data_IF_191375926637
#
_entry.id   IF_191375926637
#
_cell.length_a   1.000
_cell.length_b   1.000
_cell.length_c   1.000
_cell.angle_alpha   90.00
_cell.angle_beta   90.00
_cell.angle_gamma   90.00
#
_symmetry.space_group_name_H-M   'P 1'
#
loop_
_entity.id
_entity.type
_entity.pdbx_description
1 polymer ?
#
# COMPACT_ATOMS: atom_id res chain seq x y z
N UNK A 1 2.47 0.09 30.98
CA UNK A 1 2.63 -1.21 30.16
C UNK A 1 2.81 -2.38 30.64
N UNK A 2 0.96 -3.10 31.11
CA UNK A 2 1.91 -4.53 31.34
C UNK A 2 1.78 -5.61 30.78
N UNK A 3 2.80 -6.79 31.45
CA UNK A 3 3.56 -7.55 30.37
C UNK A 3 2.18 -8.07 29.10
N UNK A 4 1.27 -8.13 29.47
CA UNK A 4 0.49 -9.39 28.82
C UNK A 4 0.30 -7.93 27.49
N UNK A 5 -0.13 -7.02 27.54
CA UNK A 5 -0.14 -5.75 26.75
C UNK A 5 0.71 -5.77 25.52
N UNK A 6 1.97 -5.65 26.04
CA UNK A 6 3.47 -5.53 25.21
C UNK A 6 3.64 -6.90 24.28
N UNK A 7 3.34 -8.74 25.13
CA UNK A 7 3.04 -9.45 24.09
C UNK A 7 2.11 -9.91 23.13
N UNK A 8 1.22 -8.77 23.29
CA UNK A 8 -0.14 -8.58 22.66
C UNK A 8 0.49 -7.59 21.36
N UNK A 9 0.78 -6.38 21.67
CA UNK A 9 1.72 -5.45 20.80
C UNK A 9 2.86 -6.15 20.03
N UNK A 10 3.33 -6.64 20.66
CA UNK A 10 4.73 -7.03 19.85
C UNK A 10 4.31 -8.38 19.21
N UNK A 11 3.21 -8.57 19.21
CA UNK A 11 2.40 -10.30 18.19
C UNK A 11 2.26 -9.31 17.41
N UNK A 12 0.86 -8.92 17.23
CA UNK A 12 0.68 -7.99 16.06
C UNK A 12 1.00 -7.09 15.46
N UNK A 13 2.51 -6.26 16.08
CA UNK A 13 3.12 -5.48 15.22
C UNK A 13 4.03 -6.43 14.38
N UNK A 14 4.32 -7.58 14.69
CA UNK A 14 4.83 -8.66 13.96
C UNK A 14 4.07 -9.29 12.76
N UNK A 15 3.13 -8.88 13.08
CA UNK A 15 1.49 -9.74 11.77
C UNK A 15 1.19 -11.12 12.42
N UNK A 16 1.39 -11.40 13.70
CA UNK A 16 1.49 -12.49 13.83
C UNK A 16 0.09 -12.86 14.52
N UNK A 17 -0.98 -13.58 14.56
CA UNK A 17 -1.68 -14.20 15.33
C UNK A 17 -1.58 -14.29 16.63
N UNK A 18 -3.00 -13.69 17.62
CA UNK A 18 -2.53 -14.56 18.94
C UNK A 18 -4.00 -14.43 19.69
N UNK A 19 -3.83 -16.02 20.35
CA UNK A 19 -5.16 -16.24 21.02
C UNK A 19 -4.73 -15.63 22.55
N UNK A 20 -6.18 -15.21 22.74
CA UNK A 20 -6.40 -14.19 24.27
C UNK A 20 -7.54 -15.07 24.52
N UNK A 21 -7.40 -16.49 25.66
CA UNK A 21 -8.51 -17.17 26.27
C UNK A 21 -9.55 -15.84 26.85
N UNK A 22 -10.27 -16.52 26.93
CA UNK A 22 -12.22 -15.78 27.39
C UNK A 22 -12.09 -14.13 26.67
N UNK A 23 -11.47 -13.71 25.12
CA UNK A 23 -11.22 -12.38 24.77
C UNK A 23 -11.47 -12.61 23.12
N UNK A 24 -10.88 -14.40 22.66
CA UNK A 24 -10.74 -14.47 21.41
C UNK A 24 -9.44 -14.32 20.86
N UNK A 25 -9.36 -13.95 19.44
CA UNK A 25 -7.90 -14.49 18.48
C UNK A 25 -8.12 -12.96 17.77
N UNK A 26 -6.78 -11.92 18.14
CA UNK A 26 -6.52 -11.02 17.34
C UNK A 26 -5.47 -11.29 15.98
N UNK A 27 -5.70 -10.91 15.02
CA UNK A 27 -4.85 -11.44 14.03
C UNK A 27 -5.10 -9.71 12.98
N UNK A 28 -3.74 -9.51 12.01
CA UNK A 28 -3.68 -8.60 10.97
C UNK A 28 -4.24 -8.97 10.07
N UNK A 29 -4.87 -8.56 9.22
CA UNK A 29 -5.44 -8.42 7.69
C UNK A 29 -4.73 -7.21 7.19
N UNK A 30 -4.24 -7.54 5.83
CA UNK A 30 -4.50 -6.65 4.96
C UNK A 30 -5.33 -6.43 3.88
N UNK A 31 -5.81 -5.27 3.67
CA UNK A 31 -6.68 -4.55 2.39
C UNK A 31 -5.90 -4.51 1.18
N UNK A 32 -5.95 -4.72 0.29
CA UNK A 32 -5.09 -4.27 -1.00
C UNK A 32 -5.79 -3.17 -1.44
N UNK A 33 -4.09 -2.25 -1.67
CA UNK A 33 -4.39 -1.14 -2.80
C UNK A 33 -5.40 -1.64 -3.32
N UNK A 34 -5.88 0.33 -3.77
CA UNK A 34 -7.46 -0.15 -4.94
C UNK A 34 -7.51 1.54 -5.08
N UNK A 35 -7.58 1.72 -6.21
CA UNK A 35 -7.75 3.03 -7.20
C UNK A 35 -9.36 3.71 -7.17
N UNK A 36 -9.72 4.40 -6.79
CA UNK A 36 -10.88 4.85 -6.57
C UNK A 36 -11.00 5.93 -7.59
N UNK A 37 -12.35 6.13 -7.78
CA UNK A 37 -12.69 7.52 -9.24
C UNK A 37 -11.63 8.59 -9.39
N UNK A 38 -11.12 9.13 -10.57
CA UNK A 38 -10.48 9.91 -10.57
C UNK A 38 -8.87 10.23 -10.30
N UNK A 39 -7.85 9.26 -10.32
CA UNK A 39 -6.62 8.27 -9.96
C UNK A 39 -6.33 8.67 -8.97
N UNK A 40 -7.21 8.89 -7.52
CA UNK A 40 -6.94 8.43 -6.76
C UNK A 40 -6.68 7.09 -6.05
N UNK A 41 -5.66 7.09 -5.52
CA UNK A 41 -4.83 5.56 -5.09
C UNK A 41 -4.90 5.65 -3.21
N UNK A 42 -5.97 4.51 -2.67
CA UNK A 42 -6.15 4.03 -1.34
C UNK A 42 -5.20 3.40 -1.35
N UNK A 43 -3.48 3.02 -0.78
CA UNK A 43 -2.81 2.17 0.07
C UNK A 43 -2.93 1.45 0.70
N UNK A 44 -2.48 0.08 0.69
CA UNK A 44 -2.98 -0.88 1.72
C UNK A 44 -3.33 -0.46 3.02
N UNK A 45 -3.97 -0.97 3.73
CA UNK A 45 -4.30 -0.62 4.87
C UNK A 45 -4.67 -1.83 6.10
N UNK A 46 -3.60 -2.23 6.88
CA UNK A 46 -3.47 -3.14 7.53
C UNK A 46 -4.47 -2.70 8.60
N UNK A 47 -5.28 -3.90 9.14
CA UNK A 47 -6.26 -3.56 10.35
C UNK A 47 -6.06 -4.66 10.95
N UNK A 48 -6.68 -4.85 12.74
CA UNK A 48 -6.59 -5.80 13.34
C UNK A 48 -8.18 -6.48 13.34
N UNK A 49 -8.23 -7.76 13.09
CA UNK A 49 -9.86 -8.10 13.32
C UNK A 49 -9.84 -9.16 14.75
N UNK A 50 -10.93 -9.16 15.37
CA UNK A 50 -11.38 -10.36 16.62
C UNK A 50 -12.36 -11.25 15.88
N UNK A 51 -11.62 -12.30 15.85
CA UNK A 51 -12.18 -13.65 16.48
C UNK A 51 -12.75 -14.33 17.40
N UNK A 52 -13.56 -14.82 17.40
CA UNK A 52 -14.80 -15.31 18.64
C UNK A 52 -13.92 -16.69 19.40
N UNK A 53 -12.97 -17.33 18.38
CA UNK A 53 -12.45 -18.68 18.71
C UNK A 53 -11.08 -18.46 18.27
N UNK A 54 -10.42 -19.21 19.49
CA UNK A 54 -9.29 -19.13 19.31
C UNK A 54 -7.98 -20.33 18.47
N UNK A 55 -7.39 -19.32 17.59
CA UNK A 55 -7.14 -20.26 15.57
C UNK A 55 -6.23 -20.98 16.41
N UNK A 56 -6.43 -22.08 15.43
CA UNK A 56 -4.47 -23.09 15.18
C UNK A 56 -3.77 -22.18 14.67
N UNK A 57 -2.25 -22.49 15.19
CA UNK A 57 -1.33 -22.16 14.47
C UNK A 57 -1.02 -20.33 14.96
N UNK A 58 -2.10 -19.60 15.63
CA UNK A 58 -1.98 -18.35 16.33
C UNK A 58 -0.83 -18.94 17.93
N UNK A 59 -0.67 -17.49 18.13
CA UNK A 59 0.53 -17.26 19.29
C UNK A 59 -0.56 -17.81 20.70
N UNK A 60 0.27 -18.19 21.45
CA UNK A 60 -0.94 -18.52 23.02
C UNK A 60 -0.29 -17.37 23.92
N UNK A 61 -0.76 -16.86 24.12
CA UNK A 61 -0.71 -15.44 25.13
C UNK A 61 0.09 -16.82 26.40
N UNK A 62 -0.66 -17.39 26.96
CA UNK A 62 -0.20 -18.25 28.13
C UNK A 62 1.26 -18.45 28.34
N UNK A 63 1.39 -18.92 26.80
CA UNK A 63 2.64 -19.78 26.28
C UNK A 63 3.33 -18.76 26.43
N UNK A 64 3.35 -18.02 25.56
CA UNK A 64 4.17 -17.05 25.90
C UNK A 64 4.44 -16.32 27.13
N UNK A 65 3.68 -15.62 28.26
CA UNK A 65 3.82 -15.39 29.71
C UNK A 65 4.43 -16.38 30.10
N UNK A 66 4.63 -17.35 29.79
CA UNK A 66 5.33 -18.80 30.83
C UNK A 66 6.61 -18.35 30.27
N UNK A 67 7.10 -18.53 28.79
CA UNK A 67 8.46 -18.59 27.92
C UNK A 67 9.02 -17.54 28.56
N UNK A 68 8.38 -16.16 28.53
CA UNK A 68 9.08 -14.78 28.77
C UNK A 68 9.44 -13.96 30.40
N UNK A 69 8.52 -14.92 31.12
CA UNK A 69 8.27 -14.71 32.26
C UNK A 69 9.33 -16.08 33.38
N UNK A 70 10.03 -16.66 32.14
CA UNK A 70 10.58 -17.86 32.88
C UNK A 70 9.91 -18.72 33.90
N UNK A 71 8.35 -19.26 33.82
CA UNK A 71 7.41 -19.93 34.74
C UNK A 71 6.77 -20.66 34.32
N UNK A 72 6.12 -21.37 34.86
CA UNK A 72 5.75 -22.52 34.52
C UNK A 72 3.95 -22.00 33.79
N UNK A 73 3.71 -23.03 33.49
CA UNK A 73 2.27 -22.54 32.60
C UNK A 73 0.51 -22.23 33.81
N UNK A 74 1.04 -22.68 34.94
CA UNK A 74 0.12 -22.55 36.00
C UNK A 74 0.37 -20.99 36.03
N UNK A 75 1.45 -20.76 36.68
CA UNK A 75 1.53 -19.20 37.24
C UNK A 75 1.13 -18.38 35.87
N UNK A 76 1.81 -18.38 34.78
CA UNK A 76 1.12 -17.49 33.41
C UNK A 76 -0.39 -17.53 33.45
N UNK A 77 -0.88 -18.52 33.30
CA UNK A 77 -1.97 -18.54 33.70
C UNK A 77 -2.75 -17.75 34.63
N UNK A 78 -2.77 -17.82 36.14
CA UNK A 78 -2.95 -17.00 36.80
C UNK A 78 -2.80 -15.50 36.72
N UNK A 79 -1.83 -15.28 36.47
CA UNK A 79 -1.10 -13.97 35.98
C UNK A 79 -1.55 -13.46 35.19
N UNK A 80 -2.35 -13.86 33.66
CA UNK A 80 -3.24 -13.89 32.70
C UNK A 80 -4.65 -13.53 33.08
N UNK A 81 -4.92 -14.28 33.95
CA UNK A 81 -6.36 -14.51 34.66
C UNK A 81 -6.28 -13.12 35.73
N UNK A 82 -5.44 -12.51 36.24
CA UNK A 82 -5.57 -11.54 37.35
C UNK A 82 -5.63 -10.32 36.43
N UNK A 83 -4.96 -10.24 35.50
CA UNK A 83 -4.53 -9.14 34.06
C UNK A 83 -6.09 -9.16 33.43
N UNK A 84 -6.77 -10.40 33.33
CA UNK A 84 -7.96 -10.22 32.77
C UNK A 84 -9.03 -9.39 33.68
N UNK A 85 -9.06 -9.75 34.74
CA UNK A 85 -10.09 -8.83 35.31
C UNK A 85 -9.66 -7.90 35.78
N UNK A 86 -8.69 -7.44 35.55
CA UNK A 86 -8.11 -5.81 35.99
C UNK A 86 -8.67 -5.15 34.56
N UNK A 87 -8.14 -5.67 33.18
CA UNK A 87 -8.72 -4.98 32.30
C UNK A 87 -9.85 -5.11 31.48
N UNK A 88 -11.03 -5.89 32.24
CA UNK A 88 -12.52 -6.15 31.91
C UNK A 88 -13.23 -5.00 32.61
N UNK A 89 -13.66 -4.48 31.60
CA UNK A 89 -15.20 -3.71 31.98
C UNK A 89 -16.35 -3.96 31.63
N UNK A 90 -17.27 -2.87 31.95
CA UNK A 90 -18.95 -2.98 31.18
C UNK A 90 -18.81 -2.83 29.69
N UNK A 91 -17.77 -1.92 29.36
CA UNK A 91 -17.19 -1.40 27.96
C UNK A 91 -16.42 -2.75 27.01
N UNK A 92 -15.82 -3.73 27.54
CA UNK A 92 -15.38 -4.44 27.25
C UNK A 92 -13.80 -4.70 27.85
N UNK A 93 -12.84 -5.51 27.67
CA UNK A 93 -11.60 -5.63 27.82
C UNK A 93 -10.57 -4.64 27.00
N UNK A 94 -9.84 -3.50 27.42
CA UNK A 94 -8.99 -2.61 27.27
C UNK A 94 -7.83 -3.41 27.27
N UNK A 95 -6.76 -3.61 26.17
CA UNK A 95 -5.68 -3.35 26.10
C UNK A 95 -4.42 -2.49 25.89
N UNK A 96 -3.65 -2.63 27.06
CA UNK A 96 -2.89 -0.79 26.68
C UNK A 96 -2.16 -0.69 25.49
N UNK A 97 -2.06 0.41 24.61
CA UNK A 97 -1.62 0.49 23.47
C UNK A 97 -2.10 -0.48 22.16
N UNK A 98 -2.79 -1.17 22.65
CA UNK A 98 -2.84 -2.53 21.71
C UNK A 98 -4.86 -1.68 21.28
N UNK A 99 -5.52 -1.77 21.97
CA UNK A 99 -7.08 -1.40 21.74
C UNK A 99 -7.81 -1.74 22.39
N UNK A 100 -9.04 -1.39 22.07
CA UNK A 100 -10.70 -1.91 22.75
C UNK A 100 -11.24 -3.06 22.11
N UNK A 101 -11.41 -4.28 23.00
CA UNK A 101 -12.60 -5.60 22.72
C UNK A 101 -13.53 -5.23 22.90
N UNK A 102 -14.94 -4.73 22.41
CA UNK A 102 -16.30 -4.34 22.85
C UNK A 102 -17.07 -5.23 21.75
N UNK A 103 -18.25 -5.73 22.48
CA UNK A 103 -19.46 -6.03 21.52
C UNK A 103 -18.81 -7.53 20.12
N UNK A 104 -17.49 -8.10 20.34
CA UNK A 104 -16.94 -8.96 19.50
C UNK A 104 -16.75 -7.99 18.12
N UNK A 105 -16.48 -6.76 18.59
CA UNK A 105 -15.58 -6.02 17.60
C UNK A 105 -13.84 -5.56 18.09
N UNK A 106 -13.17 -4.93 17.28
CA UNK A 106 -11.94 -4.76 18.02
C UNK A 106 -11.48 -3.22 17.39
N UNK A 107 -11.43 -2.12 18.65
CA UNK A 107 -11.07 -0.54 17.86
C UNK A 107 -9.43 -0.44 18.44
N UNK A 108 -8.80 -0.44 16.98
CA UNK A 108 -7.26 0.19 17.80
C UNK A 108 -6.98 0.98 18.38
N UNK A 109 -6.04 1.04 19.29
CA UNK A 109 -5.61 2.27 19.85
C UNK A 109 -4.83 3.16 18.64
N UNK A 110 -4.23 4.47 19.05
CA UNK A 110 -3.81 5.33 18.25
C UNK A 110 -2.40 4.88 17.65
N UNK A 111 -1.56 4.58 18.72
CA UNK A 111 -0.38 3.57 18.76
C UNK A 111 0.06 2.25 17.92
N UNK A 112 -1.37 1.57 18.13
CA UNK A 112 -1.38 0.02 17.28
C UNK A 112 -1.43 0.52 15.85
N UNK A 113 -2.38 1.64 15.63
CA UNK A 113 -2.60 1.76 13.89
C UNK A 113 -1.51 2.52 13.33
N UNK A 114 -0.65 3.54 14.02
CA UNK A 114 0.60 3.87 13.69
C UNK A 114 1.65 3.08 13.42
N UNK A 115 1.61 1.76 14.08
CA UNK A 115 2.62 0.78 14.06
C UNK A 115 2.23 -0.11 12.80
N UNK A 116 1.01 -0.46 12.42
CA UNK A 116 0.51 -0.91 11.57
C UNK A 116 0.42 -0.36 10.19
N UNK A 117 0.21 0.51 10.04
CA UNK A 117 0.19 1.73 9.02
C UNK A 117 1.67 2.55 9.26
N UNK A 118 2.62 2.54 9.17
CA UNK A 118 3.07 3.63 8.98
C UNK A 118 3.29 4.85 8.01
N UNK A 119 3.46 4.68 7.03
CA UNK A 119 3.21 5.22 5.46
C UNK A 119 1.66 6.16 6.00
N UNK A 120 0.85 5.86 6.57
CA UNK A 120 -0.46 6.29 6.54
C UNK A 120 -1.56 5.90 6.20
N UNK A 121 -2.56 6.40 5.93
CA UNK A 121 -3.91 5.18 5.28
C UNK A 121 -4.34 6.66 4.54
N UNK A 122 -3.79 7.60 4.35
CA UNK A 122 -4.59 8.63 3.90
C UNK A 122 -4.89 8.66 1.75
N UNK A 123 -5.73 8.55 1.47
CA UNK A 123 -5.70 8.67 -0.35
C UNK A 123 -4.66 9.32 -0.75
N UNK A 124 -4.44 8.82 -2.03
CA UNK A 124 -2.81 9.86 -2.24
C UNK A 124 -3.35 9.96 -4.12
N UNK A 125 -3.44 10.96 -4.48
CA UNK A 125 -3.72 11.59 -5.71
C UNK A 125 -2.41 11.03 -6.26
N UNK A 126 -3.08 10.13 -7.54
CA UNK A 126 -2.06 10.31 -8.50
C UNK A 126 -1.74 11.68 -9.43
N UNK A 127 -0.51 12.16 -10.01
CA UNK A 127 -0.26 12.69 -10.93
C UNK A 127 -0.81 12.64 -12.17
N UNK A 128 -1.78 13.20 -12.74
CA UNK A 128 -2.14 12.84 -14.08
C UNK A 128 -1.39 12.90 -14.80
N UNK A 129 -1.01 11.36 -15.36
CA UNK A 129 0.04 11.36 -16.87
C UNK A 129 -0.25 12.40 -17.63
N UNK A 130 0.24 13.75 -17.59
CA UNK A 130 -0.07 14.55 -18.67
C UNK A 130 -0.02 14.18 -20.09
N UNK A 131 -0.75 14.02 -21.12
CA UNK A 131 -0.22 13.58 -22.24
C UNK A 131 0.34 14.87 -22.98
N UNK A 132 1.97 14.61 -22.70
CA UNK A 132 3.02 15.66 -22.59
C UNK A 132 3.41 15.33 -24.13
N UNK A 133 2.78 14.30 -25.10
CA UNK A 133 3.21 13.54 -26.21
C UNK A 133 2.81 14.84 -27.16
N UNK A 134 1.31 15.25 -27.04
CA UNK A 134 1.04 16.19 -28.25
C UNK A 134 1.64 17.33 -28.73
N UNK A 135 2.67 17.91 -27.96
CA UNK A 135 3.70 19.09 -28.83
C UNK A 135 4.59 18.46 -28.83
N UNK A 136 5.66 17.01 -28.64
CA UNK A 136 6.32 16.83 -28.91
C UNK A 136 6.19 16.41 -30.67
N UNK A 137 4.60 15.67 -30.56
CA UNK A 137 4.39 15.47 -31.91
C UNK A 137 4.29 16.39 -33.06
N UNK A 138 4.24 17.72 -32.61
CA UNK A 138 3.60 18.77 -33.21
C UNK A 138 4.89 19.44 -33.42
N UNK A 139 6.03 19.62 -33.06
CA UNK A 139 7.13 20.03 -33.28
C UNK A 139 8.34 18.56 -34.31
N UNK A 140 7.84 17.47 -34.42
CA UNK A 140 8.43 16.22 -35.28
C UNK A 140 7.42 16.94 -36.22
N UNK A 141 6.59 17.00 -36.49
CA UNK A 141 5.65 17.10 -37.84
C UNK A 141 6.09 18.69 -38.44
N UNK A 142 6.55 19.61 -37.75
CA UNK A 142 6.76 20.66 -38.10
C UNK A 142 8.32 20.88 -39.09
N UNK A 143 8.98 20.03 -37.99
CA UNK A 143 10.38 19.96 -38.31
C UNK A 143 10.45 18.92 -39.81
N UNK A 144 9.64 17.85 -40.06
CA UNK A 144 9.51 16.86 -40.97
C UNK A 144 9.11 17.35 -42.35
N UNK A 145 8.03 19.04 -41.93
CA UNK A 145 6.94 19.07 -42.93
C UNK A 145 8.14 20.30 -43.94
N UNK A 146 8.75 20.81 -42.33
CA UNK A 146 10.15 22.34 -42.94
C UNK A 146 10.74 21.17 -44.10
N UNK A 147 11.52 20.18 -43.58
CA UNK A 147 12.72 19.48 -44.13
C UNK A 147 12.10 19.33 -45.78
N UNK A 148 11.01 18.92 -45.79
CA UNK A 148 10.54 18.28 -47.32
C UNK A 148 10.13 19.23 -48.19
N UNK A 149 9.93 20.32 -47.52
CA UNK A 149 9.69 21.74 -48.70
C UNK A 149 11.09 22.10 -49.13
N UNK A 150 12.20 21.98 -48.24
CA UNK A 150 13.19 22.63 -48.47
C UNK A 150 13.71 21.66 -49.43
N UNK A 151 13.89 20.64 -49.43
CA UNK A 151 14.27 19.85 -50.26
C UNK A 151 13.91 19.62 -51.52
N UNK A 152 12.35 19.65 -51.94
CA UNK A 152 11.69 20.04 -52.65
C UNK A 152 11.66 20.89 -53.48
N UNK A 153 11.68 22.35 -52.83
CA UNK A 153 12.47 23.64 -53.44
C UNK A 153 14.06 23.66 -54.46
N UNK A 154 14.97 22.86 -53.97
CA UNK A 154 16.36 22.58 -54.14
C UNK A 154 16.31 22.17 -55.41
N UNK A 155 15.56 21.03 -55.54
CA UNK A 155 14.92 19.76 -56.77
C UNK A 155 14.45 20.55 -57.43
N UNK A 156 13.07 21.53 -57.60
CA UNK A 156 12.63 22.23 -58.60
C UNK A 156 13.87 23.29 -58.88
N UNK A 157 14.58 24.50 -58.25
CA UNK A 157 15.78 25.19 -58.92
C UNK A 157 16.68 24.91 -59.53
N UNK A 158 17.37 23.02 -59.61
CA UNK A 158 18.12 22.10 -59.96
C UNK A 158 17.55 21.68 -61.37
N UNK A 159 16.45 21.78 -61.82
CA UNK A 159 15.77 21.45 -62.96
C UNK A 159 15.20 22.48 -63.40
N UNK A 160 15.57 23.62 -63.16
CA UNK A 160 15.23 24.77 -64.20
C UNK A 160 16.38 24.99 -64.74
N UNK A 161 17.90 24.61 -64.14
CA UNK A 161 19.19 24.96 -64.80
C UNK A 161 19.45 24.05 -65.61
N UNK A 162 18.56 22.83 -66.22
CA UNK A 162 19.57 21.84 -67.28
C UNK A 162 19.40 22.36 -68.49
N UNK A 163 20.54 22.46 -69.28
CA UNK A 163 20.45 22.74 -70.00
C UNK A 163 19.71 22.20 -71.46
N UNK A 164 19.15 22.71 -72.66
CA UNK A 164 18.55 22.20 -73.73
C UNK A 164 19.35 21.62 -74.59
N UNK A 165 18.91 20.65 -74.68
CA UNK A 165 19.48 19.31 -75.48
C UNK A 165 19.79 20.09 -76.88
N UNK A 166 21.14 19.97 -77.89
CA UNK A 166 21.13 20.07 -78.94
C UNK A 166 20.06 19.80 -79.75
N UNK A 167 19.81 21.12 -80.87
CA UNK A 167 18.84 20.55 -81.83
C UNK A 167 19.93 19.74 -82.52
N UNK A 168 19.40 18.63 -83.23
CA UNK A 168 20.20 17.60 -84.37
C UNK A 168 19.47 18.22 -85.57
N UNK A 169 20.15 19.29 -86.03
CA UNK A 169 20.28 19.75 -87.69
C UNK A 169 20.52 18.13 -88.70
N UNK A 170 19.05 18.15 -89.34
CA UNK A 170 18.92 17.01 -89.91
C UNK A 170 19.10 17.61 -91.74
N UNK A 171 20.58 17.53 -91.99
CA UNK A 171 21.05 17.16 -93.52
C UNK A 171 20.28 16.24 -94.18
N UNK A 172 19.71 17.38 -95.49
CA UNK A 172 18.98 16.42 -96.61
C UNK A 172 20.02 15.89 -97.05
#
# INVERSE_FOLDING_TARGET
MDPVSVLVFNALAKRQGINLPGVGALHVVTSAARTEERNTLVPPVNRVELLPDAQPGFLDVIDLLARYGETDRDDAQQTYNSWLAQVSSEEGVTIDSVGLVSEGTFRPAPQMAAVLNPAGTAPMRLPRKGSGNGLLWWVVLAVVVGAGISVGAIAWLESRDAPYPPRTVRTA
#
